data_IF_521447737287
#
_entry.id   IF_521447737287
#
_cell.length_a   1.000
_cell.length_b   1.000
_cell.length_c   1.000
_cell.angle_alpha   90.00
_cell.angle_beta   90.00
_cell.angle_gamma   90.00
#
_symmetry.space_group_name_H-M   'P 1'
#
loop_
_entity.id
_entity.type
_entity.pdbx_description
1 polymer ?
#
# COMPACT_ATOMS: atom_id res chain seq x y z
N UNK A 1 -25.00 -8.40 -32.25
CA UNK A 1 -26.31 -8.45 -31.96
C UNK A 1 -26.30 -9.67 -30.76
N UNK A 2 -26.38 -9.01 -29.81
CA UNK A 2 -25.99 -9.87 -28.69
C UNK A 2 -26.42 -11.29 -28.58
N UNK A 3 -25.73 -12.23 -28.75
CA UNK A 3 -26.60 -13.36 -28.47
C UNK A 3 -26.41 -14.08 -26.92
N UNK A 4 -27.43 -13.35 -25.84
CA UNK A 4 -27.21 -13.69 -24.62
C UNK A 4 -27.33 -15.20 -24.09
N UNK A 5 -27.57 -16.08 -25.22
CA UNK A 5 -27.93 -17.36 -24.64
C UNK A 5 -26.21 -17.92 -25.04
N UNK A 6 -25.74 -17.84 -26.32
CA UNK A 6 -24.53 -18.11 -26.02
C UNK A 6 -23.58 -17.39 -25.42
N UNK A 7 -23.48 -16.21 -24.66
CA UNK A 7 -22.80 -15.05 -24.18
C UNK A 7 -22.93 -16.00 -22.52
N UNK A 8 -24.30 -16.38 -22.01
CA UNK A 8 -24.39 -17.18 -20.85
C UNK A 8 -24.14 -18.58 -20.69
N UNK A 9 -24.25 -19.47 -21.99
CA UNK A 9 -23.16 -20.31 -21.73
C UNK A 9 -21.75 -20.83 -21.52
N UNK A 10 -21.39 -19.83 -22.37
CA UNK A 10 -19.89 -19.28 -22.30
C UNK A 10 -19.31 -19.24 -20.96
N UNK A 11 -20.50 -18.51 -20.27
CA UNK A 11 -19.87 -18.16 -18.46
C UNK A 11 -19.46 -19.92 -17.62
N UNK A 12 -20.66 -20.63 -18.43
CA UNK A 12 -20.61 -22.29 -17.44
C UNK A 12 -19.51 -23.21 -18.47
N UNK A 13 -18.78 -22.67 -19.90
CA UNK A 13 -17.96 -23.46 -20.57
C UNK A 13 -16.88 -23.86 -19.29
N UNK A 14 -16.28 -24.87 -19.06
CA UNK A 14 -14.89 -25.17 -18.42
C UNK A 14 -13.59 -24.53 -19.02
N UNK A 15 -13.76 -23.04 -18.82
CA UNK A 15 -12.19 -22.24 -19.31
C UNK A 15 -11.76 -23.04 -18.53
N UNK A 16 -9.98 -22.58 -19.26
CA UNK A 16 -8.57 -22.82 -18.07
C UNK A 16 -8.40 -22.35 -17.29
N UNK A 17 -9.28 -21.12 -16.70
CA UNK A 17 -9.20 -19.94 -16.10
C UNK A 17 -9.94 -19.89 -15.28
N UNK A 18 -11.48 -20.89 -15.12
CA UNK A 18 -12.77 -21.01 -14.39
C UNK A 18 -12.67 -20.14 -13.07
N UNK A 19 -11.63 -20.94 -12.40
CA UNK A 19 -11.67 -20.75 -11.22
C UNK A 19 -11.11 -19.68 -10.56
N UNK A 20 -10.11 -19.03 -11.23
CA UNK A 20 -9.77 -17.36 -11.46
C UNK A 20 -10.95 -16.52 -11.70
N UNK A 21 -12.06 -16.74 -12.41
CA UNK A 21 -12.90 -15.84 -12.54
C UNK A 21 -13.85 -16.14 -11.78
N UNK A 22 -14.21 -17.16 -11.10
CA UNK A 22 -14.79 -17.01 -10.06
C UNK A 22 -14.50 -16.18 -8.52
N UNK A 23 -13.55 -16.33 -8.16
CA UNK A 23 -12.26 -15.87 -7.65
C UNK A 23 -12.62 -14.34 -7.90
N UNK A 24 -12.61 -13.69 -8.55
CA UNK A 24 -12.72 -12.42 -9.34
C UNK A 24 -13.87 -12.06 -9.31
N UNK A 25 -15.40 -13.01 -9.54
CA UNK A 25 -16.78 -12.54 -9.11
C UNK A 25 -17.37 -12.27 -8.02
N UNK A 26 -16.52 -13.57 -6.70
CA UNK A 26 -16.69 -13.34 -5.39
C UNK A 26 -16.05 -11.77 -4.58
N UNK A 27 -14.89 -11.68 -5.16
CA UNK A 27 -14.23 -10.11 -5.21
C UNK A 27 -15.13 -9.07 -5.42
N UNK A 28 -15.89 -9.12 -6.71
CA UNK A 28 -16.58 -8.08 -7.40
C UNK A 28 -18.01 -7.87 -6.61
N UNK A 29 -18.49 -9.09 -5.71
CA UNK A 29 -19.96 -8.98 -4.93
C UNK A 29 -19.04 -8.09 -3.65
N UNK A 30 -18.10 -8.47 -2.97
CA UNK A 30 -17.89 -7.87 -1.69
C UNK A 30 -17.34 -6.95 -2.16
N UNK A 31 -16.78 -6.11 -3.05
CA UNK A 31 -16.51 -4.65 -3.37
C UNK A 31 -18.12 -3.92 -3.46
N UNK A 32 -19.23 -4.33 -4.18
CA UNK A 32 -20.34 -3.80 -4.02
C UNK A 32 -20.70 -4.07 -2.60
N UNK A 33 -20.61 -5.00 -1.63
CA UNK A 33 -21.26 -5.10 -0.41
C UNK A 33 -20.41 -4.03 0.37
N UNK A 34 -18.99 -3.92 0.03
CA UNK A 34 -18.34 -2.51 0.90
C UNK A 34 -18.82 -1.08 0.76
N UNK A 35 -19.43 -0.90 -1.10
CA UNK A 35 -19.87 0.43 -1.33
C UNK A 35 -21.56 0.80 -0.94
N UNK A 36 -22.15 -0.06 -0.58
CA UNK A 36 -23.40 -0.37 -0.08
C UNK A 36 -23.17 -0.52 1.59
N UNK A 37 -22.30 -0.59 2.48
CA UNK A 37 -21.40 -0.36 3.46
C UNK A 37 -21.30 1.27 3.50
N UNK A 38 -20.49 1.81 2.77
CA UNK A 38 -20.15 3.09 2.63
C UNK A 38 -21.43 3.68 2.40
N UNK A 39 -21.91 3.36 1.83
CA UNK A 39 -23.58 4.44 1.59
C UNK A 39 -24.43 4.42 2.70
N UNK A 40 -24.38 3.16 3.26
CA UNK A 40 -25.17 2.90 5.01
C UNK A 40 -24.54 3.81 5.95
N UNK A 41 -23.29 3.54 6.00
CA UNK A 41 -21.97 4.54 6.65
C UNK A 41 -22.99 5.88 7.06
N UNK A 42 -22.47 6.95 5.61
CA UNK A 42 -23.51 8.07 5.57
C UNK A 42 -24.45 8.38 5.85
N UNK A 43 -25.25 7.37 6.40
CA UNK A 43 -26.70 8.06 7.47
C UNK A 43 -26.79 8.11 8.52
N UNK A 44 -25.02 7.91 9.24
CA UNK A 44 -24.69 7.45 10.51
C UNK A 44 -24.44 8.93 10.82
N UNK A 45 -25.16 9.38 12.41
CA UNK A 45 -24.59 10.85 12.48
C UNK A 45 -23.16 11.21 12.92
N UNK A 46 -22.21 12.48 12.76
CA UNK A 46 -21.07 12.27 13.19
C UNK A 46 -20.55 12.09 14.29
N UNK A 47 -19.34 10.96 14.48
CA UNK A 47 -19.31 10.90 15.91
C UNK A 47 -18.68 12.22 17.07
N UNK A 48 -19.14 11.93 18.20
CA UNK A 48 -19.33 10.66 18.63
C UNK A 48 -20.84 9.87 19.15
N UNK A 49 -21.04 10.54 18.41
CA UNK A 49 -23.11 9.85 18.52
C UNK A 49 -23.06 8.05 19.05
N UNK A 50 -23.68 7.75 19.86
CA UNK A 50 -24.03 6.67 20.71
C UNK A 50 -23.74 5.03 19.42
N UNK A 51 -24.41 5.48 18.06
CA UNK A 51 -24.54 4.94 16.83
C UNK A 51 -23.70 4.04 16.44
N UNK A 52 -21.95 4.94 16.77
CA UNK A 52 -20.54 4.65 15.86
C UNK A 52 -20.34 3.15 16.86
N UNK A 53 -20.95 3.38 18.45
CA UNK A 53 -20.20 2.03 18.99
C UNK A 53 -21.12 0.98 18.53
N UNK A 54 -22.38 1.14 17.93
CA UNK A 54 -22.70 0.10 17.88
C UNK A 54 -22.53 -0.47 16.21
N UNK A 55 -21.97 0.37 15.13
CA UNK A 55 -21.89 0.35 14.05
C UNK A 55 -20.01 -0.34 13.94
N UNK A 56 -19.01 0.23 14.99
CA UNK A 56 -17.76 -0.34 14.93
C UNK A 56 -17.77 -2.23 15.37
N UNK A 57 -19.19 -1.98 16.21
CA UNK A 57 -18.84 -3.71 16.38
C UNK A 57 -19.89 -4.11 15.89
N UNK A 58 -20.20 -3.92 14.21
CA UNK A 58 -21.41 -4.66 13.61
C UNK A 58 -20.40 -5.54 12.74
N UNK A 59 -21.11 -6.66 11.99
CA UNK A 59 -20.41 -7.02 11.27
C UNK A 59 -19.65 -6.17 10.12
N UNK A 60 -21.04 -5.63 9.38
CA UNK A 60 -20.16 -4.40 8.07
C UNK A 60 -18.86 -3.93 8.44
N UNK A 61 -18.63 -3.01 9.81
CA UNK A 61 -17.37 -2.60 9.78
C UNK A 61 -16.37 -3.67 10.02
N UNK A 62 -16.17 -5.11 10.31
CA UNK A 62 -15.37 -6.08 10.20
C UNK A 62 -15.29 -6.40 8.93
N UNK A 63 -16.18 -6.86 8.08
CA UNK A 63 -16.24 -6.73 6.69
C UNK A 63 -15.69 -5.82 5.56
N UNK A 64 -16.09 -4.92 6.34
CA UNK A 64 -14.91 -3.38 5.38
C UNK A 64 -13.68 -4.29 5.26
N UNK A 65 -12.90 -4.17 6.09
CA UNK A 65 -11.42 -4.69 6.12
C UNK A 65 -11.38 -5.93 5.02
N UNK A 66 -12.42 -7.21 5.17
CA UNK A 66 -11.92 -8.09 4.36
C UNK A 66 -12.18 -7.69 2.77
N UNK A 67 -13.33 -6.68 2.47
CA UNK A 67 -13.50 -6.31 1.74
C UNK A 67 -12.48 -5.35 0.65
N UNK A 68 -11.85 -4.54 1.56
CA UNK A 68 -10.31 -4.42 1.19
C UNK A 68 -9.05 -4.93 0.16
N UNK A 69 -9.02 -6.06 1.36
CA UNK A 69 -8.21 -7.13 0.83
C UNK A 69 -8.96 -8.09 -0.87
N UNK A 70 -10.50 -8.13 -0.55
CA UNK A 70 -10.99 -8.88 -1.74
C UNK A 70 -10.95 -7.62 -3.00
N UNK A 71 -10.97 -6.47 -2.34
CA UNK A 71 -10.40 -5.05 -4.18
C UNK A 71 -9.47 -5.56 -4.47
N UNK A 72 -8.36 -5.82 -3.53
CA UNK A 72 -7.03 -5.54 -4.27
C UNK A 72 -6.93 -6.91 -4.89
N UNK A 73 -7.55 -8.31 -4.29
CA UNK A 73 -7.65 -9.59 -5.13
C UNK A 73 -8.19 -9.52 -6.53
N UNK A 74 -8.82 -8.22 -6.52
CA UNK A 74 -9.85 -8.51 -7.68
C UNK A 74 -9.01 -7.70 -8.56
N UNK A 75 -8.21 -6.84 -8.49
CA UNK A 75 -7.48 -5.86 -9.12
C UNK A 75 -6.30 -6.54 -9.34
N UNK A 76 -5.34 -7.49 -8.99
CA UNK A 76 -4.52 -8.45 -9.02
C UNK A 76 -4.96 -9.52 -10.15
N UNK A 77 -5.96 -10.54 -9.95
CA UNK A 77 -6.55 -11.36 -10.45
C UNK A 77 -6.94 -11.03 -12.03
N UNK A 78 -7.46 -9.48 -11.95
CA UNK A 78 -7.95 -9.03 -13.03
C UNK A 78 -6.92 -8.73 -14.25
N UNK A 79 -5.60 -8.10 -13.38
CA UNK A 79 -4.20 -7.58 -14.08
C UNK A 79 -3.71 -8.91 -14.11
N UNK A 80 -3.49 -9.70 -13.74
CA UNK A 80 -3.34 -10.87 -14.13
C UNK A 80 -4.09 -11.46 -15.45
N UNK A 81 -4.88 -11.63 -15.92
CA UNK A 81 -5.90 -12.23 -16.93
C UNK A 81 -5.20 -11.69 -17.88
N UNK A 82 -5.67 -10.11 -17.98
CA UNK A 82 -5.65 -9.21 -19.12
C UNK A 82 -3.90 -8.97 -19.77
N UNK A 83 -2.89 -9.41 -18.82
CA UNK A 83 -1.93 -9.21 -18.61
C UNK A 83 -1.09 -10.91 -19.84
N UNK A 84 -2.12 -11.88 -19.29
CA UNK A 84 -1.29 -13.21 -19.67
C UNK A 84 -2.56 -12.98 -21.07
N UNK A 85 -3.68 -12.66 -21.65
CA UNK A 85 -4.43 -12.23 -22.68
C UNK A 85 -3.35 -11.22 -23.67
N UNK A 86 -2.40 -10.31 -23.19
CA UNK A 86 -1.58 -9.72 -24.21
C UNK A 86 -0.60 -10.61 -24.27
N UNK A 87 0.25 -11.16 -23.05
CA UNK A 87 1.38 -12.01 -23.68
C UNK A 87 1.14 -12.91 -24.39
N UNK A 88 0.29 -13.81 -24.47
CA UNK A 88 -0.80 -14.74 -25.54
C UNK A 88 -0.76 -14.11 -26.99
N UNK A 89 -1.20 -13.00 -27.24
CA UNK A 89 -1.72 -12.25 -28.53
C UNK A 89 -0.65 -11.88 -29.02
N UNK A 90 0.35 -11.35 -28.68
CA UNK A 90 1.84 -11.00 -29.05
C UNK A 90 2.62 -12.34 -29.20
N UNK A 91 2.79 -12.88 -30.46
CA UNK A 91 4.28 -13.62 -30.82
C UNK A 91 5.23 -13.64 -30.34
N UNK A 92 5.52 -12.46 -29.53
CA UNK A 92 6.56 -11.89 -29.30
C UNK A 92 6.47 -10.38 -28.05
N UNK A 93 6.54 -10.86 -26.83
CA UNK A 93 6.47 -9.35 -25.89
C UNK A 93 7.30 -8.21 -26.61
N UNK A 94 6.93 -7.19 -27.62
CA UNK A 94 7.73 -6.56 -27.31
C UNK A 94 7.55 -4.87 -26.49
N UNK A 95 8.55 -5.18 -26.09
CA UNK A 95 9.27 -3.68 -25.45
C UNK A 95 8.74 -2.16 -26.30
N UNK A 96 8.77 -2.27 -27.54
CA UNK A 96 8.01 -1.16 -27.96
C UNK A 96 6.75 -1.31 -28.62
N UNK A 97 5.92 -2.08 -28.33
CA UNK A 97 4.48 -2.41 -28.30
C UNK A 97 3.88 -1.86 -26.61
N UNK A 98 4.70 -2.39 -25.54
CA UNK A 98 4.33 -2.26 -24.40
C UNK A 98 4.24 -0.70 -23.74
N UNK A 99 4.95 0.65 -24.50
CA UNK A 99 3.80 1.79 -23.62
C UNK A 99 2.80 1.92 -24.24
N UNK A 100 2.61 1.47 -25.77
CA UNK A 100 1.43 1.98 -26.42
C UNK A 100 -0.10 0.97 -25.82
N UNK A 101 0.74 -0.05 -25.39
CA UNK A 101 -0.35 -0.86 -24.00
C UNK A 101 -0.95 -0.37 -22.82
N UNK A 102 -0.25 0.59 -22.46
CA UNK A 102 -0.28 1.26 -20.94
C UNK A 102 -0.82 2.44 -21.44
N UNK A 103 -0.22 3.05 -22.46
CA UNK A 103 -1.50 4.34 -22.96
C UNK A 103 -2.54 4.17 -23.21
N UNK A 104 -2.84 2.87 -24.06
CA UNK A 104 -4.19 3.22 -24.24
C UNK A 104 -5.21 2.24 -23.50
N UNK A 105 -4.44 1.46 -21.81
CA UNK A 105 -4.98 1.47 -20.55
C UNK A 105 -5.14 2.83 -19.84
N UNK A 106 -4.29 3.87 -19.78
CA UNK A 106 -4.67 4.98 -18.89
C UNK A 106 -5.53 6.27 -19.65
N UNK A 107 -5.75 5.82 -20.82
CA UNK A 107 -6.83 5.96 -22.28
C UNK A 107 -8.13 5.45 -21.13
N UNK A 108 -8.44 4.85 -21.06
CA UNK A 108 -10.03 4.48 -20.61
C UNK A 108 -10.28 5.17 -19.44
N UNK A 109 -8.96 4.99 -18.39
CA UNK A 109 -9.06 5.54 -17.01
C UNK A 109 -9.64 7.23 -16.83
N UNK A 110 -8.88 8.22 -18.46
CA UNK A 110 -8.67 9.33 -18.17
C UNK A 110 -9.90 9.99 -17.79
N UNK A 111 -11.01 9.78 -18.72
CA UNK A 111 -12.60 10.30 -19.05
C UNK A 111 -13.00 10.39 -17.60
N UNK A 112 -13.13 9.29 -16.88
CA UNK A 112 -13.99 9.30 -15.47
C UNK A 112 -12.57 10.23 -14.22
N UNK A 113 -11.34 9.70 -14.49
CA UNK A 113 -10.55 11.21 -13.51
C UNK A 113 -10.91 12.37 -14.21
N UNK A 114 -11.19 12.84 -15.26
CA UNK A 114 -11.36 14.28 -15.86
C UNK A 114 -12.57 14.58 -15.18
N UNK A 115 -14.10 13.52 -15.33
CA UNK A 115 -15.04 13.63 -15.12
C UNK A 115 -15.08 14.04 -13.48
N UNK A 116 -14.33 13.47 -12.39
CA UNK A 116 -14.72 13.43 -11.25
C UNK A 116 -13.84 14.35 -10.90
N UNK A 117 -12.88 14.88 -11.42
CA UNK A 117 -12.05 15.99 -11.21
C UNK A 117 -12.98 17.18 -11.32
N UNK A 118 -13.96 17.70 -12.02
CA UNK A 118 -14.15 18.54 -13.03
C UNK A 118 -15.38 18.88 -11.70
N UNK A 119 -16.27 17.66 -11.22
CA UNK A 119 -17.16 17.76 -10.13
C UNK A 119 -16.97 18.51 -9.16
N UNK A 120 -15.46 17.84 -8.52
CA UNK A 120 -15.34 18.29 -7.33
C UNK A 120 -14.71 19.59 -7.50
N UNK A 121 -14.00 20.47 -8.50
CA UNK A 121 -13.55 21.82 -8.60
C UNK A 121 -15.37 22.19 -8.51
N UNK A 122 -16.06 22.06 -9.63
CA UNK A 122 -17.80 22.63 -9.56
C UNK A 122 -17.72 22.68 -8.07
N UNK A 123 -17.88 21.73 -7.29
CA UNK A 123 -18.44 21.35 -5.67
C UNK A 123 -17.52 22.37 -4.85
N UNK A 124 -16.52 22.94 -5.10
CA UNK A 124 -15.93 23.36 -3.98
C UNK A 124 -14.56 22.90 -3.46
N UNK A 125 -14.17 21.22 -3.65
CA UNK A 125 -12.93 21.21 -3.05
C UNK A 125 -11.64 21.31 -3.96
N UNK A 126 -11.10 22.20 -3.67
CA UNK A 126 -9.99 22.87 -4.45
C UNK A 126 -8.92 21.76 -4.39
N UNK A 127 -8.29 21.62 -2.66
CA UNK A 127 -7.64 21.27 -1.50
C UNK A 127 -7.23 19.62 -2.19
N UNK A 128 -5.93 19.43 -2.42
CA UNK A 128 -5.38 18.39 -2.54
C UNK A 128 -3.97 18.02 -3.48
N UNK A 129 -3.37 16.87 -3.74
CA UNK A 129 -2.25 16.67 -4.66
C UNK A 129 -2.69 15.68 -6.07
N UNK A 130 -3.36 16.83 -6.77
CA UNK A 130 -4.40 16.00 -8.30
C UNK A 130 -3.22 15.26 -8.77
N UNK A 131 -1.60 15.53 -8.95
CA UNK A 131 -1.19 15.18 -9.73
C UNK A 131 -0.60 13.65 -9.45
N UNK A 132 -0.73 13.42 -8.33
CA UNK A 132 -0.74 11.69 -7.90
C UNK A 132 -1.69 10.64 -8.50
N UNK A 133 -3.20 11.27 -8.57
CA UNK A 133 -3.94 10.77 -9.11
C UNK A 133 -4.08 10.85 -10.61
N UNK A 134 -3.79 11.53 -11.51
CA UNK A 134 -3.42 11.76 -12.84
C UNK A 134 -2.39 10.75 -13.33
N UNK A 135 -1.35 10.75 -12.13
CA UNK A 135 -0.29 9.85 -12.73
C UNK A 135 -0.38 8.41 -12.10
N UNK A 136 -1.55 8.16 -11.65
CA UNK A 136 -1.37 6.91 -10.74
C UNK A 136 -0.66 6.20 -9.91
N UNK A 137 0.60 7.23 -9.30
CA UNK A 137 1.20 6.93 -8.20
C UNK A 137 0.73 6.70 -6.52
N UNK A 138 -0.43 7.24 -6.48
CA UNK A 138 -0.83 6.98 -5.46
C UNK A 138 -1.48 5.52 -5.31
N UNK A 139 -0.63 5.44 -4.20
CA UNK A 139 -0.09 3.85 -3.34
C UNK A 139 -1.13 3.72 -2.06
N UNK A 140 -1.98 5.00 -1.63
CA UNK A 140 -2.30 4.98 0.05
C UNK A 140 -3.24 6.20 -0.38
N UNK A 141 -4.37 5.90 0.79
CA UNK A 141 -5.39 7.17 1.15
C UNK A 141 -4.71 7.86 2.16
N UNK A 142 -4.55 9.25 1.96
CA UNK A 142 -4.60 9.40 3.05
C UNK A 142 -5.62 10.15 4.26
N UNK A 143 -5.55 9.12 5.31
CA UNK A 143 -7.20 9.03 6.13
C UNK A 143 -7.42 10.69 5.99
N UNK A 144 -7.05 11.64 6.14
CA UNK A 144 -7.21 13.02 6.38
C UNK A 144 -8.57 13.37 5.05
N UNK A 145 -8.42 12.68 3.41
CA UNK A 145 -8.61 12.21 2.77
C UNK A 145 -9.41 11.18 2.30
N UNK A 146 -9.82 10.55 3.32
CA UNK A 146 -10.16 9.06 3.41
C UNK A 146 -11.95 9.45 3.09
N UNK A 147 -12.43 10.97 3.62
CA UNK A 147 -13.73 11.52 3.33
C UNK A 147 -13.96 11.91 2.17
N UNK A 148 -12.80 12.45 1.49
CA UNK A 148 -12.74 12.67 0.06
C UNK A 148 -13.31 12.02 -1.11
N UNK A 149 -14.24 13.10 -2.35
CA UNK A 149 -14.64 11.87 -3.14
C UNK A 149 -13.29 11.27 -3.61
N UNK A 150 -12.67 11.29 -3.78
CA UNK A 150 -11.57 11.19 -4.45
C UNK A 150 -10.69 10.05 -3.37
N UNK A 151 -11.02 9.48 -2.30
CA UNK A 151 -10.14 8.13 -1.67
C UNK A 151 -10.36 7.06 -2.43
N UNK A 152 -11.64 6.60 -2.84
CA UNK A 152 -11.73 5.50 -4.39
C UNK A 152 -10.60 5.62 -5.50
N UNK A 153 -9.85 6.62 -5.77
CA UNK A 153 -9.40 6.73 -7.10
C UNK A 153 -7.76 6.03 -6.59
N UNK A 154 -7.77 6.20 -5.66
CA UNK A 154 -6.27 5.12 -4.51
C UNK A 154 -6.59 3.76 -5.62
N UNK A 155 -7.67 3.04 -5.44
CA UNK A 155 -8.13 1.83 -5.80
C UNK A 155 -7.32 2.00 -7.90
N UNK A 156 -7.57 3.00 -8.72
CA UNK A 156 -7.32 2.84 -9.84
C UNK A 156 -6.07 3.12 -9.83
N UNK A 157 -5.40 3.70 -9.26
CA UNK A 157 -3.87 3.90 -9.52
C UNK A 157 -2.98 2.51 -9.43
N UNK A 158 -3.95 1.75 -7.86
CA UNK A 158 -3.34 0.23 -8.02
C UNK A 158 -3.75 -0.81 -9.03
N UNK A 159 -5.19 -0.80 -9.85
CA UNK A 159 -5.04 -1.25 -10.96
C UNK A 159 -4.07 -0.96 -12.17
N UNK A 160 -3.60 0.34 -12.30
CA UNK A 160 -2.87 0.87 -13.66
C UNK A 160 -1.27 0.14 -12.83
N UNK A 161 -1.00 0.20 -12.19
CA UNK A 161 0.36 -0.04 -11.33
C UNK A 161 0.44 -1.34 -11.85
N UNK A 162 -0.63 -2.84 -11.44
CA UNK A 162 -0.51 -3.78 -11.76
C UNK A 162 -0.39 -4.10 -13.18
N UNK A 163 -0.94 -3.05 -14.19
CA UNK A 163 -0.74 -3.46 -15.67
C UNK A 163 0.53 -2.74 -15.57
N UNK A 164 1.24 -2.18 -15.46
CA UNK A 164 2.68 -1.43 -15.61
C UNK A 164 3.55 -2.51 -14.55
N UNK A 165 3.36 -3.00 -13.65
CA UNK A 165 4.74 -3.88 -12.97
C UNK A 165 4.18 -5.58 -13.65
N UNK A 166 2.84 -6.29 -13.72
CA UNK A 166 2.88 -7.30 -13.64
C UNK A 166 3.27 -8.21 -14.90
N UNK A 167 3.16 -7.37 -15.82
CA UNK A 167 3.33 -7.75 -17.39
C UNK A 167 5.37 -7.42 -17.64
N UNK A 168 6.16 -6.78 -16.75
CA UNK A 168 7.30 -6.91 -17.03
C UNK A 168 7.29 -8.18 -15.95
N UNK A 169 7.11 -8.38 -14.82
CA UNK A 169 7.31 -9.35 -14.60
C UNK A 169 7.10 -10.64 -15.02
N UNK A 170 5.97 -10.96 -15.42
CA UNK A 170 5.59 -12.12 -15.98
C UNK A 170 6.24 -12.14 -17.55
N UNK A 171 6.68 -11.17 -17.76
CA UNK A 171 7.62 -11.47 -19.01
C UNK A 171 8.90 -11.48 -18.65
N UNK A 172 9.88 -11.36 -17.34
CA UNK A 172 11.17 -11.75 -17.01
C UNK A 172 10.89 -13.48 -16.59
N UNK A 173 9.90 -13.78 -15.97
CA UNK A 173 9.54 -14.89 -15.26
C UNK A 173 8.99 -16.15 -16.59
N UNK A 174 8.08 -15.57 -17.40
CA UNK A 174 8.16 -16.85 -18.70
C UNK A 174 9.26 -16.51 -19.97
N UNK A 175 10.35 -15.45 -19.93
CA UNK A 175 11.22 -15.07 -20.87
C UNK A 175 12.67 -16.08 -20.83
N UNK A 176 12.96 -16.09 -19.29
CA UNK A 176 13.92 -17.03 -18.47
C UNK A 176 12.99 -18.32 -18.90
N UNK A 177 14.18 -19.10 -19.94
CA UNK A 177 13.54 -20.54 -19.92
C UNK A 177 13.66 -21.37 -18.33
N UNK A 178 14.32 -20.91 -17.45
CA UNK A 178 14.73 -21.21 -16.33
C UNK A 178 13.31 -21.76 -15.94
N UNK A 179 13.23 -23.23 -15.09
CA UNK A 179 12.50 -23.89 -14.86
C UNK A 179 10.97 -23.06 -13.91
N UNK A 180 9.92 -23.57 -14.38
CA UNK A 180 8.64 -23.46 -13.44
C UNK A 180 8.66 -23.60 -11.96
N UNK A 181 9.54 -24.32 -11.58
CA UNK A 181 10.34 -23.92 -9.75
C UNK A 181 10.37 -22.21 -9.35
N UNK A 182 11.20 -21.72 -10.14
CA UNK A 182 11.82 -20.24 -9.84
C UNK A 182 10.67 -19.71 -9.82
N UNK A 183 9.47 -19.74 -10.72
CA UNK A 183 8.41 -18.84 -10.84
C UNK A 183 6.99 -19.25 -9.79
N UNK A 184 7.08 -20.75 -9.28
CA UNK A 184 6.51 -20.67 -7.45
C UNK A 184 7.24 -20.20 -6.56
N UNK A 185 8.92 -20.53 -6.93
CA UNK A 185 8.79 -19.63 -5.15
C UNK A 185 8.90 -18.60 -5.50
N UNK A 186 8.55 -17.52 -6.43
CA UNK A 186 8.82 -15.98 -6.33
C UNK A 186 7.03 -15.88 -5.90
N UNK A 187 6.07 -16.61 -6.68
CA UNK A 187 4.95 -16.91 -6.31
C UNK A 187 4.98 -16.54 -4.59
N UNK A 188 5.55 -18.11 -3.82
CA UNK A 188 5.53 -17.92 -2.82
C UNK A 188 6.01 -17.57 -1.42
N UNK A 189 7.31 -16.70 -1.92
CA UNK A 189 7.92 -15.63 -1.32
C UNK A 189 7.09 -14.49 -1.68
N UNK A 190 6.07 -14.09 -2.02
CA UNK A 190 5.42 -13.17 -2.59
C UNK A 190 4.06 -13.73 -1.47
N UNK A 191 3.24 -14.67 -1.48
CA UNK A 191 2.23 -15.39 -0.79
C UNK A 191 3.21 -14.75 0.60
N UNK A 192 3.93 -15.27 1.28
CA UNK A 192 4.49 -15.21 2.52
C UNK A 192 5.11 -14.00 3.05
N UNK A 193 5.49 -12.78 2.11
CA UNK A 193 5.22 -11.33 2.30
C UNK A 193 3.95 -10.79 2.56
N UNK A 194 3.17 -11.52 1.87
CA UNK A 194 1.32 -10.76 1.84
C UNK A 194 0.97 -10.97 3.05
N UNK A 195 1.51 -12.46 3.36
CA UNK A 195 0.79 -12.81 5.29
C UNK A 195 1.85 -12.16 6.32
N UNK A 196 3.01 -11.82 6.20
CA UNK A 196 3.68 -11.51 6.80
C UNK A 196 3.31 -9.80 7.50
N UNK A 197 3.25 -9.52 6.23
CA UNK A 197 2.44 -7.93 6.10
C UNK A 197 1.09 -7.97 6.34
N UNK A 198 -0.34 -8.50 6.31
CA UNK A 198 -1.10 -8.68 6.62
C UNK A 198 -1.47 -8.77 8.48
N UNK A 199 -0.51 -9.75 9.00
CA UNK A 199 -0.22 -10.02 10.36
C UNK A 199 0.63 -8.88 10.86
N UNK A 200 1.18 -8.20 10.45
CA UNK A 200 1.68 -6.55 11.13
C UNK A 200 0.88 -5.49 11.15
N UNK A 201 0.08 -5.70 9.97
CA UNK A 201 -0.86 -4.75 9.60
C UNK A 201 -2.17 -4.71 10.26
N UNK A 202 -3.05 -5.86 11.15
CA UNK A 202 -4.08 -6.35 11.57
C UNK A 202 -3.52 -6.09 12.94
N UNK A 203 -2.18 -6.16 13.51
CA UNK A 203 -1.73 -6.17 14.86
C UNK A 203 -2.23 -5.44 15.56
N UNK A 204 -3.09 -5.18 16.75
CA UNK A 204 -3.49 -3.83 17.30
C UNK A 204 -1.99 -3.16 17.55
N UNK A 205 -1.30 -3.98 18.51
CA UNK A 205 0.01 -3.11 18.94
C UNK A 205 0.99 -2.47 18.24
N UNK A 206 0.64 -3.28 16.78
CA UNK A 206 1.71 -2.70 15.37
C UNK A 206 0.99 -2.09 14.70
N UNK A 207 -0.12 -1.58 14.91
CA UNK A 207 -1.36 -0.69 13.72
C UNK A 207 -1.27 0.86 13.86
N UNK A 208 -0.52 1.16 15.06
CA UNK A 208 -0.32 2.41 15.34
C UNK A 208 1.41 2.37 14.71
N UNK A 209 1.82 2.03 15.13
CA UNK A 209 3.21 2.25 14.37
C UNK A 209 2.99 1.94 12.72
N UNK A 210 2.09 1.09 11.80
CA UNK A 210 2.28 1.15 11.08
C UNK A 210 1.51 1.62 9.96
N UNK A 211 0.61 2.71 10.67
CA UNK A 211 -0.76 4.10 10.37
C UNK A 211 0.53 5.29 10.23
N UNK A 212 1.53 5.06 10.67
CA UNK A 212 3.10 6.23 10.79
C UNK A 212 3.88 5.64 9.64
N UNK A 213 4.25 4.44 9.31
CA UNK A 213 5.22 3.48 8.31
C UNK A 213 4.43 3.79 7.18
N UNK A 214 3.02 3.91 6.81
CA UNK A 214 1.84 3.64 5.86
C UNK A 214 2.20 5.28 5.16
N UNK A 215 2.05 6.08 6.18
CA UNK A 215 2.06 7.93 5.89
C UNK A 215 3.21 8.19 4.98
N UNK A 216 4.29 7.82 5.23
CA UNK A 216 5.25 8.24 4.34
C UNK A 216 6.65 7.32 3.83
N UNK A 217 5.83 6.64 3.21
CA UNK A 217 7.01 5.71 2.16
C UNK A 217 6.21 5.59 0.52
N UNK A 218 6.94 5.88 -0.41
CA UNK A 218 7.55 4.87 -1.19
C UNK A 218 8.85 3.77 -1.35
N UNK A 219 8.86 3.46 0.09
CA UNK A 219 10.20 2.37 0.44
C UNK A 219 11.18 3.24 1.26
N UNK A 220 10.92 2.42 2.64
CA UNK A 220 12.17 2.54 3.18
C UNK A 220 13.44 2.23 3.19
N UNK A 221 14.16 3.27 2.20
CA UNK A 221 15.50 3.62 1.46
C UNK A 221 16.26 4.67 1.54
N UNK A 222 15.99 5.41 1.79
CA UNK A 222 16.71 6.61 2.92
C UNK A 222 16.30 7.64 3.47
N UNK A 223 16.91 7.31 5.28
CA UNK A 223 16.80 8.10 5.51
C UNK A 223 16.14 9.30 6.05
N UNK A 224 16.44 10.34 6.79
CA UNK A 224 16.50 10.78 8.24
C UNK A 224 15.38 11.39 9.03
N UNK A 225 14.49 11.34 8.70
CA UNK A 225 12.98 12.02 9.26
C UNK A 225 12.92 10.97 10.43
N UNK A 226 12.62 9.79 10.32
CA UNK A 226 12.26 8.12 10.97
C UNK A 226 12.83 8.91 11.68
N UNK A 227 14.38 8.63 12.32
CA UNK A 227 15.12 9.79 13.44
C UNK A 227 14.92 10.66 13.95
N UNK A 228 13.84 11.81 13.23
CA UNK A 228 14.14 13.31 14.24
C UNK A 228 12.78 12.87 15.01
N UNK A 229 12.01 12.21 14.80
CA UNK A 229 10.23 11.67 14.61
C UNK A 229 10.61 11.10 16.05
N UNK A 230 11.14 10.00 15.88
CA UNK A 230 11.67 9.09 16.92
C UNK A 230 12.54 9.73 18.01
N UNK A 231 13.03 10.46 17.99
CA UNK A 231 13.88 11.66 19.10
C UNK A 231 12.97 12.45 19.69
N UNK A 232 11.63 12.90 18.72
CA UNK A 232 10.98 14.28 19.14
C UNK A 232 9.99 13.46 19.84
N UNK A 233 9.65 12.19 19.73
CA UNK A 233 8.29 11.61 20.55
C UNK A 233 9.28 10.83 22.12
N UNK A 234 10.43 10.87 22.06
CA UNK A 234 10.87 9.72 22.90
C UNK A 234 11.51 10.96 23.85
N UNK A 235 12.06 11.84 23.40
CA UNK A 235 12.64 12.84 24.72
C UNK A 235 11.94 14.22 24.41
N UNK A 236 10.62 14.07 23.65
CA UNK A 236 9.95 15.60 24.05
C UNK A 236 11.10 17.20 23.08
N UNK A 237 11.66 16.48 22.09
CA UNK A 237 12.33 17.89 21.38
C UNK A 237 11.82 18.05 19.56
N UNK A 238 11.42 18.81 19.92
CA UNK A 238 10.91 19.53 18.58
C UNK A 238 12.14 19.81 18.11
N UNK A 239 12.84 19.31 16.82
CA UNK A 239 13.69 19.98 15.89
C UNK A 239 13.16 20.26 14.51
N UNK A 240 12.74 21.21 15.33
CA UNK A 240 12.09 22.11 13.80
C UNK A 240 12.60 22.99 13.17
N UNK A 241 13.16 23.03 11.91
CA UNK A 241 13.89 24.65 11.31
C UNK A 241 13.41 25.31 11.74
N UNK A 242 11.97 25.81 12.18
CA UNK A 242 11.64 26.99 11.90
C UNK A 242 11.95 28.04 13.39
N UNK A 243 12.59 28.82 13.28
CA UNK A 243 13.42 29.83 14.17
C UNK A 243 12.47 29.94 15.47
N UNK A 244 12.90 28.79 16.29
CA UNK A 244 12.62 28.83 18.31
C UNK A 244 12.88 29.76 18.47
N UNK A 245 11.88 30.59 18.74
CA UNK A 245 12.65 31.79 19.56
C UNK A 245 12.68 31.52 21.33
N UNK A 246 13.90 31.37 21.48
CA UNK A 246 14.35 31.08 23.06
C UNK A 246 13.64 29.61 23.40
N UNK A 247 14.43 28.10 23.64
CA UNK A 247 13.77 27.33 23.98
C UNK A 247 13.64 26.92 25.25
N UNK A 248 12.39 26.56 25.65
CA UNK A 248 11.94 26.66 27.50
C UNK A 248 13.32 25.57 28.32
N UNK A 249 12.96 25.97 29.74
CA UNK A 249 14.20 25.34 30.31
C UNK A 249 13.85 23.83 30.38
N UNK A 250 12.49 23.14 30.05
CA UNK A 250 12.12 21.92 30.18
C UNK A 250 12.54 21.40 28.71
N UNK A 251 12.64 22.00 27.27
CA UNK A 251 13.28 21.73 26.35
C UNK A 251 14.79 21.54 26.51
N UNK A 252 15.22 22.50 27.00
CA UNK A 252 16.72 22.62 27.41
C UNK A 252 17.21 21.37 27.86
N UNK A 253 17.06 20.72 28.97
CA UNK A 253 17.08 19.58 29.68
C UNK A 253 16.91 18.40 28.90
N UNK A 254 15.88 18.05 28.34
CA UNK A 254 15.31 17.15 26.96
C UNK A 254 16.56 16.55 26.15
N UNK A 255 16.73 18.20 25.80
CA UNK A 255 17.98 18.29 24.26
C UNK A 255 19.20 17.81 25.06
N UNK A 256 19.35 18.09 26.14
CA UNK A 256 20.97 17.89 26.36
C UNK A 256 20.93 16.60 27.36
N UNK A 257 19.91 15.95 28.01
CA UNK A 257 19.84 14.33 28.04
C UNK A 257 19.76 13.70 26.69
N UNK A 258 18.99 13.65 25.57
CA UNK A 258 19.62 13.28 24.43
C UNK A 258 20.77 13.26 23.88
N UNK A 259 21.44 14.79 24.01
CA UNK A 259 22.88 14.51 23.93
C UNK A 259 23.98 13.71 24.28
N UNK A 260 23.55 13.87 25.22
CA UNK A 260 24.53 12.68 26.79
C UNK A 260 24.27 11.20 26.41
N UNK A 261 23.03 10.93 25.80
CA UNK A 261 22.89 9.41 25.34
C UNK A 261 23.21 9.09 24.38
N UNK A 262 22.91 10.17 23.13
CA UNK A 262 23.75 9.86 21.86
C UNK A 262 25.54 9.57 21.82
N UNK A 263 25.61 10.31 22.72
CA UNK A 263 27.38 10.88 23.02
C UNK A 263 27.75 9.61 24.13
N UNK A 264 27.46 8.43 24.45
CA UNK A 264 26.97 7.20 25.05
C UNK A 264 27.42 6.08 23.78
N UNK A 265 27.04 6.25 22.89
CA UNK A 265 26.69 5.47 21.79
C UNK A 265 28.51 5.35 21.12
N UNK A 266 28.81 6.91 20.94
CA UNK A 266 30.08 7.61 20.19
C UNK A 266 31.29 7.66 20.88
N UNK A 267 31.36 7.40 22.55
CA UNK A 267 32.60 7.42 23.40
C UNK A 267 32.93 5.49 23.46
N UNK A 268 33.90 5.87 22.69
CA UNK A 268 34.65 4.41 22.83
C UNK A 268 35.14 4.31 24.25
N UNK A 269 34.50 3.56 24.74
CA UNK A 269 34.74 3.38 26.14
C UNK A 269 35.46 2.15 26.38
N UNK A 270 36.70 2.27 26.75
CA UNK A 270 38.17 1.72 26.71
C UNK A 270 37.98 0.10 26.39
N UNK A 271 38.36 -0.33 25.84
CA UNK A 271 38.62 -1.50 25.85
C UNK A 271 39.54 -2.00 27.17
N UNK A 272 39.08 -2.29 28.07
CA UNK A 272 40.14 -3.05 29.51
C UNK A 272 40.27 -4.12 28.84
N UNK A 273 41.62 -4.07 28.21
CA UNK A 273 42.80 -4.89 28.11
C UNK A 273 42.98 -5.55 29.33
N UNK A 274 42.30 -6.32 30.38
CA UNK A 274 42.52 -7.56 31.23
C UNK A 274 43.66 -8.52 30.60
N UNK A 275 44.79 -7.88 30.53
CA UNK A 275 45.94 -8.90 30.07
C UNK A 275 46.42 -9.15 31.47
N UNK A 276 45.86 -10.89 31.98
CA UNK A 276 46.63 -11.51 33.38
C UNK A 276 47.70 -11.78 32.65
N UNK A 277 49.16 -11.41 32.75
CA UNK A 277 50.35 -11.67 32.95
C UNK A 277 50.43 -12.81 34.11
N UNK A 278 50.50 -14.45 33.20
CA UNK A 278 50.88 -15.51 33.79
C UNK A 278 52.64 -15.41 33.61
N UNK A 279 52.97 -15.01 34.53
CA UNK A 279 55.04 -15.08 34.54
C UNK A 279 55.12 -16.82 34.82
N UNK A 280 55.75 -17.04 33.97
CA UNK A 280 56.02 -18.49 34.13
C UNK A 280 57.66 -18.57 34.49
N UNK A 281 58.31 -18.53 35.22
CA UNK A 281 59.14 -18.45 35.91
C UNK A 281 59.74 -19.75 35.17
N UNK A 282 61.58 -19.26 34.69
CA UNK A 282 62.12 -20.62 34.01
C UNK A 282 63.50 -19.55 34.29
N UNK A 283 64.26 -20.48 35.72
CA UNK A 283 65.37 -20.09 36.14
C UNK A 283 65.76 -21.60 37.13
#
# INVERSE_FOLDING_TARGET
MWQLKEDMYSLFQSERYAPINGMRSISCLAIVSLHIGCVLNSLIPPYPHIQWMAYLNSYTYRLSFLAALLLETFFMLSGFLLTLKFIQHQDSFSLKGYPLYIMKRACRYWPGILLITMLMLILGEPEGNWTTFWLFYQNFVDMKQWSWGFAALWSISLDMQMHIILPIILHIVISSKSNYQRTYLALYILVILSIVYSMLVFNPKTMNLLVHVYHNNALALAMPQLFIDWVTVEYNVTLGFEKVIDPSPMQKKNIINFLIHVSSYFSPAAVSTNRHTSARALK
#
